data_IF_675762908712
#
_entry.id   IF_675762908712
#
_cell.length_a   1.000
_cell.length_b   1.000
_cell.length_c   1.000
_cell.angle_alpha   90.00
_cell.angle_beta   90.00
_cell.angle_gamma   90.00
#
_symmetry.space_group_name_H-M   'P 1'
#
loop_
_entity.id
_entity.type
_entity.pdbx_description
1 polymer ?
#
# COMPACT_ATOMS: atom_id res chain seq x y z
N UNK A 1 -8.53 6.18 26.69
CA UNK A 1 -8.60 5.05 27.57
C UNK A 1 -7.26 4.82 27.96
N UNK A 2 -6.94 4.57 29.35
CA UNK A 2 -6.32 4.24 29.98
C UNK A 2 -6.22 2.59 30.35
N UNK A 3 -5.28 1.97 29.83
CA UNK A 3 -5.12 0.34 30.24
C UNK A 3 -4.33 -0.09 31.99
N UNK A 4 -5.18 0.02 32.90
CA UNK A 4 -4.57 -0.21 34.58
C UNK A 4 -3.46 -1.55 33.60
N UNK A 5 -2.47 -1.11 34.64
CA UNK A 5 -1.01 -1.80 34.80
C UNK A 5 -1.00 -2.36 35.95
N UNK A 6 -2.01 -2.93 36.28
CA UNK A 6 -2.46 -3.81 37.70
C UNK A 6 -2.22 -4.77 36.90
N UNK A 7 -1.53 -6.04 37.26
CA UNK A 7 -1.63 -7.49 36.90
C UNK A 7 -2.54 -7.80 37.40
N UNK A 8 -3.65 -8.14 36.62
CA UNK A 8 -4.70 -8.48 37.02
C UNK A 8 -4.00 -10.44 37.25
N UNK A 9 -5.12 -10.56 38.92
CA UNK A 9 -4.89 -11.84 39.64
C UNK A 9 -6.14 -12.84 39.37
N UNK A 10 -6.39 -13.74 38.45
CA UNK A 10 -6.99 -14.74 39.01
C UNK A 10 -7.09 -16.08 39.09
N UNK A 11 -6.43 -16.60 39.47
CA UNK A 11 -6.15 -17.38 40.81
C UNK A 11 -7.05 -17.98 41.48
N UNK A 12 -7.84 -18.94 41.41
CA UNK A 12 -9.08 -19.56 41.74
C UNK A 12 -10.19 -19.32 41.14
N UNK A 13 -10.68 -18.47 40.63
CA UNK A 13 -11.91 -18.62 39.13
C UNK A 13 -12.26 -19.48 38.25
N UNK A 14 -13.21 -19.78 38.15
CA UNK A 14 -13.97 -20.48 37.17
C UNK A 14 -14.52 -20.38 35.80
N UNK A 15 -13.96 -20.40 34.94
CA UNK A 15 -14.48 -19.67 33.46
C UNK A 15 -14.72 -21.19 32.52
N UNK A 16 -16.30 -21.45 32.42
CA UNK A 16 -16.41 -22.45 32.26
C UNK A 16 -16.22 -23.72 33.03
N UNK A 17 -15.49 -24.86 32.27
CA UNK A 17 -15.24 -26.20 33.42
C UNK A 17 -13.80 -25.60 33.33
N UNK A 18 -13.44 -24.82 33.90
CA UNK A 18 -11.58 -24.19 34.08
C UNK A 18 -11.58 -23.83 35.25
N UNK A 19 -10.69 -24.53 35.59
CA UNK A 19 -10.56 -23.82 37.36
C UNK A 19 -8.79 -23.13 36.91
N UNK A 20 -8.82 -22.11 37.48
CA UNK A 20 -7.38 -21.24 37.11
C UNK A 20 -6.49 -21.55 38.31
N UNK A 21 -5.04 -22.28 38.39
CA UNK A 21 -4.44 -22.94 39.59
C UNK A 21 -3.52 -21.72 39.40
N UNK A 22 -2.78 -21.65 38.82
CA UNK A 22 -1.66 -20.19 38.33
C UNK A 22 -1.15 -19.87 37.76
N UNK A 23 -0.74 -18.44 37.43
CA UNK A 23 0.14 -18.00 36.23
C UNK A 23 0.94 -18.83 35.47
N UNK A 24 0.83 -18.60 33.92
CA UNK A 24 2.08 -19.74 33.37
C UNK A 24 2.99 -18.65 32.49
N UNK A 25 3.82 -19.45 32.08
CA UNK A 25 4.27 -17.95 30.84
C UNK A 25 3.65 -17.97 30.12
N UNK A 26 3.96 -16.42 29.86
CA UNK A 26 3.46 -15.87 28.32
C UNK A 26 3.56 -16.57 26.72
N UNK A 27 2.52 -16.36 26.16
CA UNK A 27 2.34 -16.92 25.17
C UNK A 27 1.55 -15.58 24.39
N UNK A 28 3.16 -15.33 23.50
CA UNK A 28 2.88 -14.05 22.54
C UNK A 28 2.86 -13.02 23.02
N UNK A 29 3.00 -12.70 24.30
CA UNK A 29 3.37 -11.39 24.71
C UNK A 29 2.05 -11.28 25.80
N UNK A 30 1.06 -12.16 26.09
CA UNK A 30 -0.18 -12.20 26.96
C UNK A 30 -0.03 -12.81 27.68
N UNK A 31 -0.53 -12.23 29.22
CA UNK A 31 -0.77 -13.18 30.66
C UNK A 31 -1.49 -14.50 30.01
N UNK A 32 -0.65 -15.67 30.16
CA UNK A 32 -1.04 -16.77 30.21
C UNK A 32 -1.87 -17.54 31.53
N UNK A 33 -2.68 -18.72 31.85
CA UNK A 33 -2.83 -19.36 33.25
C UNK A 33 -2.60 -20.83 32.63
N UNK A 34 -2.64 -21.34 33.82
CA UNK A 34 -2.71 -22.82 33.93
C UNK A 34 -4.10 -23.25 34.65
N UNK A 35 -4.66 -23.68 33.80
CA UNK A 35 -5.65 -24.26 34.44
C UNK A 35 -6.11 -25.52 34.80
N UNK A 36 -7.04 -26.26 35.47
CA UNK A 36 -7.50 -27.76 35.25
C UNK A 36 -8.81 -27.48 35.31
N UNK A 37 -9.39 -28.61 34.22
CA UNK A 37 -10.45 -28.74 34.11
C UNK A 37 -11.00 -29.24 34.75
N UNK A 38 -12.51 -29.74 34.63
CA UNK A 38 -13.47 -30.61 35.62
C UNK A 38 -13.20 -32.17 35.43
N UNK A 39 -12.35 -32.31 33.81
CA UNK A 39 -12.24 -33.40 33.21
C UNK A 39 -10.99 -33.92 33.76
N UNK A 40 -10.13 -33.21 34.69
CA UNK A 40 -8.77 -33.42 36.06
C UNK A 40 -7.27 -33.39 34.77
N UNK A 41 -7.93 -32.99 33.66
CA UNK A 41 -6.75 -32.67 32.83
C UNK A 41 -6.14 -31.01 32.52
N UNK A 42 -5.17 -30.51 32.76
CA UNK A 42 -4.13 -29.18 32.86
C UNK A 42 -4.21 -28.63 31.26
N UNK A 43 -5.05 -27.60 31.01
CA UNK A 43 -4.46 -26.58 29.83
C UNK A 43 -3.60 -25.15 29.99
N UNK A 44 -2.94 -24.69 29.51
CA UNK A 44 -2.56 -23.25 29.39
C UNK A 44 -3.28 -22.50 28.98
N UNK A 45 -3.91 -21.50 29.23
CA UNK A 45 -4.73 -20.69 28.67
C UNK A 45 -4.53 -19.08 28.57
N UNK A 46 -4.60 -18.34 27.20
CA UNK A 46 -4.63 -16.68 27.78
C UNK A 46 -5.53 -16.44 28.24
N UNK A 47 -5.61 -15.11 28.91
CA UNK A 47 -6.55 -14.40 29.83
C UNK A 47 -7.38 -13.66 28.77
N UNK A 48 -7.34 -13.38 27.61
CA UNK A 48 -8.13 -13.04 26.63
C UNK A 48 -9.44 -14.03 26.56
N UNK A 49 -8.84 -15.07 26.17
CA UNK A 49 -9.55 -16.02 25.81
C UNK A 49 -10.85 -16.91 27.02
N UNK A 50 -10.31 -16.72 28.05
CA UNK A 50 -10.85 -17.20 29.23
C UNK A 50 -12.46 -15.97 29.83
N UNK A 51 -11.31 -15.04 29.12
CA UNK A 51 -12.77 -13.57 29.57
C UNK A 51 -13.13 -13.47 28.43
N UNK A 52 -13.04 -13.72 27.12
CA UNK A 52 -14.10 -13.78 25.66
C UNK A 52 -14.64 -14.88 25.98
N UNK A 53 -14.29 -16.27 26.77
CA UNK A 53 -15.61 -17.45 26.81
C UNK A 53 -14.87 -18.14 25.20
N UNK A 54 -13.68 -17.93 24.65
CA UNK A 54 -13.16 -18.90 23.51
C UNK A 54 -12.53 -19.94 23.98
N UNK A 55 -12.24 -20.32 25.34
CA UNK A 55 -11.71 -21.26 25.75
C UNK A 55 -13.14 -22.03 27.31
N UNK A 56 -13.29 -22.91 27.25
CA UNK A 56 -14.43 -22.96 28.54
C UNK A 56 -13.75 -24.30 29.06
N UNK A 57 -13.01 -25.16 28.35
CA UNK A 57 -12.74 -26.48 28.68
C UNK A 57 -11.74 -26.71 28.53
N UNK A 58 -10.91 -27.72 28.84
CA UNK A 58 -9.59 -28.71 28.54
C UNK A 58 -9.74 -29.39 26.68
N UNK A 59 -10.73 -29.34 26.40
CA UNK A 59 -11.33 -29.96 25.14
C UNK A 59 -11.29 -31.11 25.46
N UNK A 60 -11.87 -31.82 26.82
CA UNK A 60 -11.83 -33.60 27.09
C UNK A 60 -13.77 -33.61 26.45
N UNK A 61 -14.59 -32.89 26.20
CA UNK A 61 -15.35 -33.26 25.47
C UNK A 61 -15.66 -33.39 23.96
N UNK A 62 -14.37 -33.46 23.12
CA UNK A 62 -14.11 -34.39 21.60
C UNK A 62 -13.19 -35.36 22.14
N UNK A 63 -12.72 -35.77 23.31
CA UNK A 63 -12.20 -37.43 23.07
C UNK A 63 -10.69 -37.23 22.81
N UNK A 64 -10.14 -38.08 23.99
CA UNK A 64 -8.90 -38.32 24.27
C UNK A 64 -7.72 -38.63 23.16
N UNK A 65 -6.90 -37.52 22.09
CA UNK A 65 -5.88 -38.30 21.29
C UNK A 65 -6.42 -38.14 19.42
N UNK A 66 -7.54 -38.03 19.06
CA UNK A 66 -8.34 -37.76 17.96
C UNK A 66 -8.14 -36.46 16.84
N UNK A 67 -7.56 -36.37 15.88
CA UNK A 67 -7.63 -35.63 14.64
C UNK A 67 -8.96 -34.39 15.15
N UNK A 68 -8.93 -32.92 15.36
CA UNK A 68 -10.09 -32.41 15.32
C UNK A 68 -10.94 -32.36 14.89
N UNK A 69 -11.87 -33.11 15.41
CA UNK A 69 -13.07 -33.43 15.21
C UNK A 69 -14.32 -32.27 16.07
N UNK A 70 -13.66 -30.71 15.18
CA UNK A 70 -14.91 -29.68 15.57
C UNK A 70 -16.12 -29.79 14.67
N UNK A 71 -17.40 -30.00 15.36
CA UNK A 71 -18.32 -29.94 15.03
C UNK A 71 -18.78 -31.50 14.00
N UNK A 72 -18.39 -32.55 14.50
CA UNK A 72 -19.07 -33.76 13.45
C UNK A 72 -18.96 -33.66 11.95
N UNK A 73 -17.88 -32.32 11.59
CA UNK A 73 -17.55 -32.56 10.31
C UNK A 73 -16.38 -33.55 10.00
N UNK A 74 -17.24 -34.44 8.69
CA UNK A 74 -16.46 -35.50 8.21
C UNK A 74 -15.77 -35.16 6.97
N UNK A 75 -14.45 -34.81 7.10
CA UNK A 75 -13.12 -34.92 6.21
C UNK A 75 -12.79 -35.81 5.47
N UNK A 76 -12.64 -36.03 4.08
CA UNK A 76 -11.82 -37.24 3.42
C UNK A 76 -11.28 -36.10 2.39
N UNK A 77 -9.68 -36.91 2.28
CA UNK A 77 -8.97 -35.99 1.82
C UNK A 77 -8.60 -34.18 1.81
N UNK A 78 -8.71 -33.82 2.99
CA UNK A 78 -8.61 -32.27 3.27
C UNK A 78 -10.12 -31.70 2.42
N UNK A 79 -11.28 -32.17 2.49
CA UNK A 79 -12.54 -31.97 1.79
C UNK A 79 -13.60 -32.28 2.94
N UNK A 80 -14.44 -30.86 3.45
CA UNK A 80 -15.37 -31.08 4.15
C UNK A 80 -16.80 -32.11 3.41
N UNK A 81 -17.07 -32.93 3.70
CA UNK A 81 -18.35 -33.80 3.30
C UNK A 81 -19.48 -32.89 3.60
N UNK A 82 -19.61 -32.38 5.09
CA UNK A 82 -20.84 -31.35 5.14
C UNK A 82 -21.01 -30.21 4.77
N UNK A 83 -19.81 -29.73 4.11
CA UNK A 83 -20.04 -28.71 4.03
C UNK A 83 -20.22 -28.22 1.95
N UNK A 84 -19.78 -29.36 0.99
CA UNK A 84 -20.64 -29.30 0.12
C UNK A 84 -21.82 -29.86 0.11
N UNK A 85 -22.44 -30.84 1.00
CA UNK A 85 -23.52 -31.34 1.63
C UNK A 85 -24.42 -30.34 1.45
N UNK A 86 -24.46 -29.45 2.35
CA UNK A 86 -24.54 -27.42 2.44
C UNK A 86 -24.40 -26.96 1.70
N UNK A 87 -23.55 -26.93 0.84
CA UNK A 87 -23.00 -25.34 0.25
C UNK A 87 -23.60 -24.09 0.73
N UNK A 88 -22.92 -24.10 1.89
CA UNK A 88 -23.00 -23.16 2.65
C UNK A 88 -22.23 -22.03 2.59
N UNK A 89 -23.02 -20.72 2.57
CA UNK A 89 -22.39 -19.52 1.81
C UNK A 89 -22.40 -18.67 2.79
N UNK A 90 -21.18 -17.66 2.99
CA UNK A 90 -20.61 -17.42 4.19
C UNK A 90 -21.68 -15.64 4.07
N UNK A 91 -22.18 -15.37 5.32
CA UNK A 91 -22.64 -14.07 5.35
C UNK A 91 -21.77 -12.90 4.74
N UNK A 92 -20.77 -13.03 4.36
CA UNK A 92 -20.03 -11.70 3.70
C UNK A 92 -19.47 -12.04 2.38
N UNK A 93 -20.42 -13.01 2.06
CA UNK A 93 -20.58 -13.44 0.57
C UNK A 93 -21.52 -12.63 -0.20
N UNK A 94 -20.72 -11.35 -1.23
CA UNK A 94 -22.09 -10.91 -2.20
C UNK A 94 -21.87 -11.14 -3.38
N UNK A 95 -21.67 -12.32 -3.71
CA UNK A 95 -21.90 -12.64 -5.02
C UNK A 95 -23.10 -13.95 -4.75
N UNK A 96 -23.57 -14.20 -3.11
CA UNK A 96 -24.50 -15.33 -3.20
C UNK A 96 -23.91 -16.94 -3.29
N UNK A 97 -22.61 -16.59 -4.33
CA UNK A 97 -22.04 -18.13 -4.91
C UNK A 97 -20.65 -18.07 -4.59
N UNK A 98 -20.46 -19.21 -3.54
CA UNK A 98 -18.94 -20.02 -2.72
C UNK A 98 -17.79 -19.80 -3.80
N UNK A 99 -16.66 -19.23 -3.40
CA UNK A 99 -15.72 -18.99 -4.72
C UNK A 99 -15.98 -17.60 -5.77
N UNK A 100 -17.15 -17.20 -6.21
CA UNK A 100 -17.10 -15.98 -6.95
C UNK A 100 -17.29 -14.97 -6.15
N UNK A 101 -16.18 -13.85 -6.70
CA UNK A 101 -16.07 -12.56 -5.86
C UNK A 101 -15.95 -11.50 -7.18
N UNK A 102 -16.24 -10.03 -7.01
CA UNK A 102 -16.15 -8.91 -7.98
C UNK A 102 -14.39 -8.60 -7.72
N UNK A 103 -13.74 -8.26 -8.85
CA UNK A 103 -12.69 -7.71 -8.71
C UNK A 103 -12.91 -6.62 -9.29
N UNK A 104 -12.92 -5.28 -8.85
CA UNK A 104 -13.17 -3.87 -8.74
C UNK A 104 -12.12 -3.38 -9.65
N UNK A 105 -10.77 -3.68 -9.42
CA UNK A 105 -9.79 -2.67 -10.24
C UNK A 105 -10.08 -3.81 -11.76
N UNK A 106 -10.18 -4.90 -11.93
CA UNK A 106 -10.30 -5.42 -13.09
C UNK A 106 -11.83 -5.53 -14.34
N UNK A 107 -12.97 -4.69 -13.10
CA UNK A 107 -14.43 -4.81 -13.47
C UNK A 107 -14.58 -5.93 -13.98
N UNK A 108 -14.27 -7.19 -13.23
CA UNK A 108 -14.39 -8.72 -13.63
C UNK A 108 -15.42 -9.62 -12.67
N UNK A 109 -15.87 -10.43 -12.95
CA UNK A 109 -16.28 -11.42 -11.96
C UNK A 109 -15.17 -12.60 -11.39
N UNK A 110 -14.49 -12.94 -10.51
CA UNK A 110 -13.37 -14.49 -10.20
C UNK A 110 -14.66 -15.31 -10.31
N UNK A 111 -14.18 -16.22 -10.95
CA UNK A 111 -14.49 -17.72 -10.23
C UNK A 111 -13.40 -18.82 -10.12
N UNK A 112 -13.50 -19.33 -8.48
CA UNK A 112 -12.41 -20.60 -8.52
C UNK A 112 -12.97 -21.54 -7.41
N UNK A 113 -12.52 -22.72 -7.72
CA UNK A 113 -12.76 -23.81 -6.81
C UNK A 113 -12.03 -24.17 -5.83
N UNK A 114 -12.34 -24.86 -4.56
CA UNK A 114 -10.90 -25.40 -4.20
C UNK A 114 -11.69 -27.13 -3.57
N UNK A 115 -10.71 -27.71 -4.00
CA UNK A 115 -11.28 -29.10 -4.04
C UNK A 115 -10.03 -30.27 -3.32
N UNK A 116 -10.31 -30.71 -2.41
CA UNK A 116 -8.97 -31.90 -1.87
C UNK A 116 -7.35 -30.83 -1.60
N UNK A 117 -7.92 -29.47 -1.01
CA UNK A 117 -6.49 -28.84 -0.51
C UNK A 117 -5.86 -28.06 -2.28
N UNK A 118 -6.68 -28.68 -3.42
CA UNK A 118 -6.25 -27.36 -4.24
C UNK A 118 -7.12 -26.53 -4.49
N UNK A 119 -6.74 -25.24 -4.90
CA UNK A 119 -7.39 -24.48 -5.20
C UNK A 119 -7.21 -23.89 -6.73
N UNK A 120 -8.25 -24.22 -7.19
CA UNK A 120 -8.39 -23.97 -9.08
C UNK A 120 -9.22 -22.70 -9.51
N UNK A 121 -8.41 -21.95 -10.42
CA UNK A 121 -8.89 -21.14 -11.09
C UNK A 121 -9.96 -20.83 -12.49
N UNK A 122 -11.37 -21.08 -12.46
CA UNK A 122 -12.00 -21.27 -13.15
C UNK A 122 -12.07 -20.15 -14.41
N UNK A 123 -12.06 -18.71 -14.51
CA UNK A 123 -11.93 -17.78 -14.92
C UNK A 123 -12.55 -16.25 -14.40
N UNK A 124 -12.26 -15.62 -15.63
CA UNK A 124 -12.75 -13.84 -14.82
C UNK A 124 -13.82 -13.93 -15.95
N UNK A 125 -15.06 -13.10 -15.66
CA UNK A 125 -15.70 -13.19 -16.84
C UNK A 125 -17.10 -11.81 -15.93
N UNK A 126 -17.51 -11.24 -17.45
CA UNK A 126 -17.75 -9.57 -17.60
C UNK A 126 -19.04 -9.73 -16.68
N UNK A 127 -19.93 -11.04 -16.46
CA UNK A 127 -21.19 -11.04 -16.28
C UNK A 127 -21.18 -12.24 -14.71
N UNK A 128 -22.00 -11.63 -13.65
CA UNK A 128 -22.11 -12.64 -12.79
C UNK A 128 -22.72 -13.78 -13.16
N UNK A 129 -22.97 -14.32 -14.09
CA UNK A 129 -23.68 -15.39 -14.40
C UNK A 129 -22.98 -16.47 -15.31
N UNK A 130 -22.58 -15.67 -15.85
CA UNK A 130 -21.22 -16.47 -16.60
C UNK A 130 -20.08 -17.09 -15.57
N UNK A 131 -20.03 -16.57 -14.84
CA UNK A 131 -18.75 -17.22 -13.28
C UNK A 131 -19.96 -18.10 -12.54
N UNK A 132 -21.06 -17.71 -11.61
CA UNK A 132 -21.97 -19.08 -11.28
C UNK A 132 -21.86 -20.21 -12.13
N UNK A 133 -22.14 -19.84 -13.64
CA UNK A 133 -22.51 -21.06 -14.30
C UNK A 133 -20.72 -21.73 -14.34
N UNK A 134 -20.00 -21.25 -15.00
CA UNK A 134 -18.33 -21.95 -14.57
C UNK A 134 -18.20 -22.73 -12.87
N UNK A 135 -18.67 -21.65 -11.94
CA UNK A 135 -18.63 -22.70 -10.87
C UNK A 135 -19.09 -23.67 -10.70
N UNK A 136 -20.65 -23.47 -10.92
CA UNK A 136 -21.72 -25.11 -10.63
C UNK A 136 -21.05 -26.19 -11.41
N UNK A 137 -20.66 -25.68 -12.82
CA UNK A 137 -19.82 -26.89 -13.47
C UNK A 137 -18.89 -27.39 -12.68
N UNK A 138 -17.86 -26.70 -12.32
CA UNK A 138 -16.96 -27.50 -11.41
C UNK A 138 -17.22 -28.32 -10.27
N UNK A 139 -18.50 -27.27 -9.64
CA UNK A 139 -19.05 -28.53 -8.46
C UNK A 139 -19.84 -29.53 -9.10
N UNK A 140 -20.72 -29.85 -10.17
CA UNK A 140 -21.05 -31.03 -10.27
C UNK A 140 -20.41 -31.94 -10.81
N UNK A 141 -18.89 -31.35 -11.15
CA UNK A 141 -18.26 -32.72 -11.75
C UNK A 141 -17.27 -33.06 -10.70
N UNK A 142 -16.62 -32.03 -10.09
CA UNK A 142 -15.59 -32.49 -8.77
C UNK A 142 -16.89 -32.93 -7.76
N UNK A 143 -18.04 -32.45 -7.35
CA UNK A 143 -18.32 -32.33 -5.78
C UNK A 143 -19.62 -33.62 -5.87
N UNK A 144 -20.20 -33.81 -6.95
CA UNK A 144 -21.06 -35.35 -6.91
C UNK A 144 -20.60 -36.66 -7.07
N UNK A 145 -19.96 -36.60 -8.02
CA UNK A 145 -18.90 -37.67 -8.13
C UNK A 145 -18.42 -37.94 -6.84
N UNK A 146 -17.61 -37.43 -6.18
CA UNK A 146 -16.95 -37.39 -4.76
C UNK A 146 -17.82 -37.33 -3.47
N UNK A 147 -19.44 -37.09 -3.97
CA UNK A 147 -20.47 -37.23 -2.35
C UNK A 147 -20.66 -38.56 -2.47
N UNK A 148 -21.08 -39.26 -4.16
CA UNK A 148 -21.68 -40.72 -4.35
C UNK A 148 -20.64 -41.38 -3.97
N UNK A 149 -19.34 -41.18 -4.13
CA UNK A 149 -17.85 -41.84 -3.86
C UNK A 149 -18.00 -42.20 -2.13
N UNK A 150 -18.28 -41.19 -1.29
CA UNK A 150 -18.54 -40.89 0.41
C UNK A 150 -19.83 -41.61 0.74
N UNK A 151 -20.64 -41.98 -0.41
CA UNK A 151 -21.76 -42.69 0.01
C UNK A 151 -21.76 -43.78 -0.25
N UNK A 152 -20.57 -44.74 -0.85
CA UNK A 152 -20.46 -46.05 -1.41
C UNK A 152 -20.88 -46.19 -2.33
N UNK A 153 -21.80 -45.33 -3.18
CA UNK A 153 -22.35 -45.59 -4.31
C UNK A 153 -21.03 -45.64 -6.01
N UNK A 154 -19.68 -44.93 -5.45
CA UNK A 154 -18.99 -44.86 -6.79
C UNK A 154 -17.77 -45.10 -6.23
N UNK A 155 -16.97 -46.27 -7.35
CA UNK A 155 -15.72 -46.51 -6.58
C UNK A 155 -14.73 -45.56 -6.57
N UNK A 156 -13.75 -45.01 -5.65
CA UNK A 156 -12.71 -44.15 -5.56
C UNK A 156 -11.89 -43.75 -6.95
N UNK A 157 -11.45 -44.80 -7.75
CA UNK A 157 -10.87 -45.04 -8.71
C UNK A 157 -11.28 -44.02 -10.07
N UNK A 158 -13.13 -44.19 -9.69
CA UNK A 158 -13.19 -43.17 -11.30
C UNK A 158 -13.52 -41.89 -10.48
N UNK A 159 -12.77 -41.08 -9.68
CA UNK A 159 -12.72 -39.70 -9.33
C UNK A 159 -11.84 -39.24 -10.26
N UNK A 160 -11.79 -38.43 -11.23
CA UNK A 160 -11.08 -37.42 -11.97
C UNK A 160 -10.43 -36.39 -11.32
N UNK A 161 -9.46 -36.08 -11.83
CA UNK A 161 -8.11 -35.32 -11.05
C UNK A 161 -8.64 -34.01 -11.31
N UNK A 162 -8.55 -32.94 -10.19
CA UNK A 162 -8.73 -31.81 -10.09
C UNK A 162 -8.10 -30.82 -11.22
N UNK A 163 -6.96 -31.16 -11.54
CA UNK A 163 -6.53 -31.09 -12.63
C UNK A 163 -6.82 -31.30 -14.12
N UNK A 164 -7.39 -32.17 -14.45
CA UNK A 164 -8.35 -32.87 -15.70
C UNK A 164 -9.38 -32.30 -16.01
N UNK A 165 -10.23 -32.15 -14.46
CA UNK A 165 -11.45 -31.03 -14.57
C UNK A 165 -11.47 -29.49 -14.61
N UNK A 166 -10.52 -29.39 -14.10
CA UNK A 166 -10.04 -27.62 -14.04
C UNK A 166 -8.84 -27.96 -14.59
N UNK A 167 -8.41 -28.02 -15.73
CA UNK A 167 -7.32 -27.50 -15.90
C UNK A 167 -6.32 -26.09 -15.76
N UNK A 168 -5.26 -25.91 -15.54
CA UNK A 168 -4.71 -24.61 -15.08
C UNK A 168 -4.56 -23.73 -16.43
N UNK A 169 -5.55 -22.85 -16.46
CA UNK A 169 -5.64 -21.55 -17.23
C UNK A 169 -4.20 -21.52 -17.39
N UNK A 170 -3.40 -21.20 -18.31
CA UNK A 170 -2.23 -20.61 -18.51
C UNK A 170 -2.21 -18.93 -17.70
N UNK A 171 -1.29 -18.59 -16.95
CA UNK A 171 -1.27 -17.33 -16.48
C UNK A 171 -0.74 -16.97 -18.17
N UNK A 172 -1.15 -15.69 -18.78
CA UNK A 172 -0.59 -15.29 -19.83
C UNK A 172 0.23 -14.36 -19.09
N UNK A 173 1.65 -14.58 -18.74
CA UNK A 173 2.71 -13.66 -18.33
C UNK A 173 2.69 -13.53 -19.94
N UNK A 174 2.16 -12.39 -20.86
CA UNK A 174 2.91 -12.05 -22.17
C UNK A 174 4.75 -11.91 -21.38
N UNK A 175 5.52 -12.82 -22.19
CA UNK A 175 6.71 -12.82 -21.79
C UNK A 175 7.43 -11.52 -22.56
N UNK A 176 6.82 -10.94 -23.24
CA UNK A 176 7.16 -9.29 -23.61
C UNK A 176 8.04 -8.66 -22.44
N UNK A 177 9.11 -8.53 -22.14
CA UNK A 177 9.61 -7.45 -21.37
C UNK A 177 9.53 -6.24 -21.89
N UNK A 178 8.46 -5.70 -21.28
CA UNK A 178 7.83 -4.29 -21.98
C UNK A 178 9.28 -3.30 -22.33
N UNK A 179 9.68 -2.43 -23.41
CA UNK A 179 10.94 -1.07 -23.93
C UNK A 179 10.22 -0.13 -23.30
N UNK A 180 11.06 0.42 -22.43
CA UNK A 180 10.40 1.57 -21.40
C UNK A 180 11.74 2.48 -21.81
N UNK A 181 12.54 2.17 -22.86
CA UNK A 181 13.82 3.14 -23.30
C UNK A 181 12.72 4.58 -23.94
N UNK A 182 13.80 5.36 -23.66
CA UNK A 182 13.13 6.91 -23.92
C UNK A 182 11.40 7.25 -23.47
N UNK A 183 11.23 6.75 -22.13
CA UNK A 183 10.02 7.42 -21.31
C UNK A 183 10.57 7.81 -20.62
N UNK A 184 9.61 9.03 -20.31
CA UNK A 184 10.16 10.13 -19.27
C UNK A 184 8.99 9.54 -18.39
N UNK A 185 9.65 9.52 -16.85
CA UNK A 185 8.73 9.38 -15.62
C UNK A 185 9.21 10.79 -14.97
N UNK A 186 8.54 11.42 -14.81
CA UNK A 186 8.30 12.98 -13.92
C UNK A 186 9.87 13.49 -14.10
N UNK A 187 10.84 13.94 -13.29
CA UNK A 187 12.34 14.18 -13.77
C UNK A 187 13.24 12.94 -14.54
N UNK A 188 12.89 11.75 -14.50
CA UNK A 188 13.50 10.49 -14.77
C UNK A 188 13.62 10.15 -15.89
N UNK A 189 13.96 10.04 -17.43
CA UNK A 189 14.41 9.22 -18.26
C UNK A 189 14.75 7.80 -18.52
N UNK A 190 13.80 6.91 -18.70
CA UNK A 190 14.70 5.73 -18.85
C UNK A 190 15.25 5.50 -19.90
N UNK A 191 16.83 5.29 -20.06
CA UNK A 191 17.72 5.29 -20.97
C UNK A 191 17.83 3.43 -21.35
N UNK A 192 18.20 2.40 -20.46
CA UNK A 192 18.27 1.02 -20.84
C UNK A 192 17.60 -0.02 -19.20
N UNK A 193 17.62 -1.20 -19.94
CA UNK A 193 16.77 -2.11 -18.93
C UNK A 193 18.34 -1.93 -18.33
N UNK A 194 18.15 -2.08 -16.44
CA UNK A 194 20.10 -2.40 -15.65
C UNK A 194 19.19 -3.94 -15.11
N UNK A 195 20.06 -4.41 -14.16
CA UNK A 195 20.06 -5.70 -13.70
C UNK A 195 18.78 -5.82 -12.86
N UNK A 196 17.88 -6.78 -12.90
CA UNK A 196 16.84 -7.12 -12.19
C UNK A 196 17.12 -6.97 -10.56
N UNK A 197 16.39 -6.49 -9.71
CA UNK A 197 16.49 -6.33 -8.81
C UNK A 197 15.42 -7.52 -8.00
N UNK A 198 15.79 -8.63 -7.39
CA UNK A 198 15.39 -9.66 -7.37
C UNK A 198 14.38 -10.07 -8.60
N UNK A 199 13.16 -10.45 -8.52
CA UNK A 199 12.04 -11.04 -9.78
C UNK A 199 11.94 -9.91 -10.70
N UNK A 200 12.29 -8.52 -10.02
CA UNK A 200 11.32 -7.40 -10.80
C UNK A 200 12.69 -6.75 -11.93
N UNK A 201 12.13 -6.51 -13.13
CA UNK A 201 12.83 -5.65 -14.00
C UNK A 201 12.94 -4.67 -13.72
N UNK A 202 14.28 -4.02 -13.75
CA UNK A 202 15.04 -2.67 -13.11
C UNK A 202 15.33 -1.74 -14.58
N UNK A 203 15.20 -0.52 -14.75
CA UNK A 203 15.98 0.12 -15.81
C UNK A 203 17.02 1.17 -14.96
N UNK A 204 18.06 1.64 -16.04
CA UNK A 204 18.67 2.42 -15.43
C UNK A 204 18.06 4.15 -16.21
N UNK A 205 18.04 4.73 -15.61
CA UNK A 205 17.14 6.45 -15.91
C UNK A 205 18.48 7.20 -15.23
N UNK A 206 18.03 8.36 -16.13
CA UNK A 206 19.15 9.53 -15.98
C UNK A 206 17.50 10.40 -15.65
N UNK A 207 18.11 11.32 -14.55
CA UNK A 207 17.52 12.36 -14.35
C UNK A 207 18.12 13.68 -14.76
N UNK A 208 17.07 14.81 -14.98
CA UNK A 208 16.95 16.21 -15.15
C UNK A 208 18.02 16.65 -14.00
N UNK A 209 18.28 16.22 -13.37
CA UNK A 209 19.63 16.97 -12.21
C UNK A 209 20.86 16.06 -12.65
N UNK A 210 20.86 15.44 -13.93
CA UNK A 210 22.26 14.41 -14.49
C UNK A 210 22.60 13.27 -13.16
N UNK A 211 22.18 13.08 -12.73
CA UNK A 211 22.45 11.73 -12.04
C UNK A 211 21.60 10.87 -12.63
N UNK A 212 22.64 9.85 -12.44
CA UNK A 212 22.10 8.14 -13.00
C UNK A 212 21.20 7.55 -12.01
N UNK A 213 20.24 6.84 -11.69
CA UNK A 213 19.72 5.93 -10.97
C UNK A 213 19.36 4.47 -11.59
N UNK A 214 18.78 3.73 -10.78
CA UNK A 214 18.28 2.60 -11.15
C UNK A 214 16.96 2.54 -10.51
N UNK A 215 16.01 1.78 -11.25
CA UNK A 215 14.34 2.07 -10.94
C UNK A 215 13.41 0.88 -11.26
N UNK A 216 13.27 0.45 -10.36
CA UNK A 216 12.33 -0.46 -10.85
C UNK A 216 11.08 0.14 -11.72
N UNK A 217 10.93 -1.27 -12.51
CA UNK A 217 9.79 -0.71 -13.44
C UNK A 217 8.39 -0.86 -13.02
N UNK A 218 7.99 -1.23 -11.84
CA UNK A 218 7.16 -1.16 -11.27
C UNK A 218 6.52 0.39 -10.68
N UNK A 219 7.85 0.96 -9.91
CA UNK A 219 7.75 2.09 -9.62
C UNK A 219 7.75 2.90 -10.22
N UNK A 220 8.54 3.11 -11.29
CA UNK A 220 8.37 4.00 -12.91
C UNK A 220 6.95 3.89 -13.31
N UNK A 221 6.11 2.88 -13.55
CA UNK A 221 4.98 2.90 -13.55
C UNK A 221 4.03 3.31 -12.64
N UNK A 222 4.13 2.94 -11.39
CA UNK A 222 3.34 3.71 -10.43
C UNK A 222 3.57 5.07 -9.94
N UNK A 223 4.67 5.90 -10.73
CA UNK A 223 4.88 6.89 -10.29
C UNK A 223 5.40 7.63 -8.88
N UNK A 224 5.88 6.24 -8.24
CA UNK A 224 6.55 5.79 -6.70
C UNK A 224 7.84 6.86 -7.01
N UNK A 225 8.61 6.95 -8.05
CA UNK A 225 9.96 7.33 -8.15
C UNK A 225 9.69 8.00 -9.42
N UNK A 226 10.38 9.43 -9.22
CA UNK A 226 9.94 10.64 -10.07
C UNK A 226 10.83 11.60 -10.40
N UNK A 227 12.05 11.11 -9.63
CA UNK A 227 12.83 11.82 -9.81
C UNK A 227 14.71 11.24 -9.14
N UNK A 228 15.93 11.62 -9.26
CA UNK A 228 17.51 11.01 -8.69
C UNK A 228 16.95 11.50 -6.82
N UNK A 229 16.43 11.61 -5.89
CA UNK A 229 16.27 12.62 -5.17
C UNK A 229 17.23 13.76 -4.95
N UNK A 230 17.04 14.75 -6.18
CA UNK A 230 17.54 15.64 -5.44
C UNK A 230 16.36 16.89 -5.59
N UNK A 231 16.88 17.65 -4.49
CA UNK A 231 16.36 19.36 -4.14
C UNK A 231 16.45 19.60 -5.25
N UNK A 232 15.50 20.23 -5.99
CA UNK A 232 15.72 21.65 -6.89
C UNK A 232 16.91 22.46 -6.41
N UNK A 233 17.70 22.74 -6.76
CA UNK A 233 18.81 24.08 -6.90
C UNK A 233 17.56 25.22 -6.45
N UNK A 234 17.04 25.22 -5.21
CA UNK A 234 16.11 26.84 -5.21
C UNK A 234 17.53 27.42 -4.48
N UNK A 235 17.47 28.74 -5.75
CA UNK A 235 17.98 29.78 -5.07
C UNK A 235 17.21 30.70 -4.02
N UNK A 236 17.48 30.60 -3.07
CA UNK A 236 17.35 31.36 -1.87
C UNK A 236 17.86 33.08 -1.71
N UNK A 237 16.96 33.97 -2.26
CA UNK A 237 17.51 35.05 -2.12
C UNK A 237 16.69 35.84 -1.00
N UNK A 238 17.40 36.85 -0.11
CA UNK A 238 16.97 37.45 1.22
C UNK A 238 15.89 36.20 1.98
N UNK A 239 16.01 35.14 1.78
CA UNK A 239 14.97 34.22 2.66
C UNK A 239 13.67 34.24 1.70
N UNK A 240 13.74 34.44 0.41
CA UNK A 240 12.64 34.24 -0.64
C UNK A 240 13.06 32.94 -1.82
N UNK A 241 12.47 31.97 -1.62
CA UNK A 241 12.45 31.32 -3.18
C UNK A 241 12.25 31.72 -4.74
N UNK A 242 12.83 31.89 -5.06
CA UNK A 242 12.47 32.65 -6.46
C UNK A 242 11.86 31.31 -7.32
N UNK A 243 12.50 30.41 -7.81
CA UNK A 243 11.58 28.89 -7.65
C UNK A 243 10.23 29.19 -7.77
N UNK A 244 9.72 29.22 -6.20
CA UNK A 244 8.57 28.82 -5.81
C UNK A 244 7.67 30.13 -6.14
N UNK A 245 7.90 31.20 -6.08
CA UNK A 245 7.43 32.53 -6.89
C UNK A 245 7.04 32.37 -8.71
N UNK A 246 7.99 31.93 -9.55
CA UNK A 246 7.55 31.58 -10.82
C UNK A 246 6.87 30.57 -11.11
N UNK A 247 6.68 28.98 -10.17
CA UNK A 247 6.38 27.60 -10.46
C UNK A 247 4.53 27.84 -10.14
N UNK A 248 4.38 29.53 -8.75
CA UNK A 248 2.82 29.26 -8.70
C UNK A 248 2.39 28.22 -8.02
N UNK A 249 2.97 27.18 -7.53
CA UNK A 249 2.82 25.80 -7.33
C UNK A 249 1.66 25.82 -6.01
N UNK A 250 0.58 25.20 -6.33
CA UNK A 250 -0.31 25.17 -4.89
C UNK A 250 0.25 24.09 -4.60
N UNK A 251 0.09 24.48 -3.01
CA UNK A 251 0.67 23.07 -1.91
C UNK A 251 -1.11 22.15 -1.58
N UNK A 252 -0.88 21.07 -1.59
CA UNK A 252 -2.02 19.63 -1.52
C UNK A 252 -2.65 19.84 -1.03
N UNK A 253 -2.07 20.35 0.46
CA UNK A 253 -3.19 20.83 1.65
C UNK A 253 -4.10 22.42 1.72
N UNK A 254 -3.68 23.38 0.65
CA UNK A 254 -4.30 23.97 0.10
C UNK A 254 -6.16 24.20 -0.26
N UNK A 255 -6.67 24.31 0.86
CA UNK A 255 -7.97 24.24 0.88
C UNK A 255 -8.86 25.52 0.44
N UNK A 256 -8.43 26.42 -0.17
CA UNK A 256 -8.86 27.74 -0.59
C UNK A 256 -8.40 28.12 -2.06
N UNK A 257 -8.00 27.37 -2.99
CA UNK A 257 -6.77 27.17 -4.18
C UNK A 257 -6.25 28.40 -4.52
N UNK A 258 -6.07 29.24 -3.43
CA UNK A 258 -4.94 30.51 -3.37
C UNK A 258 -4.33 30.26 -2.49
N UNK A 259 -2.59 30.41 -3.13
CA UNK A 259 -1.90 30.65 -1.76
C UNK A 259 -1.82 31.95 -0.73
N UNK A 260 -1.58 31.94 0.48
CA UNK A 260 -2.08 32.68 2.06
C UNK A 260 -3.25 33.37 1.69
N UNK A 261 -4.79 32.91 1.12
CA UNK A 261 -5.73 32.77 1.41
C UNK A 261 -6.37 32.36 2.39
N UNK A 262 -7.18 32.27 3.72
CA UNK A 262 -7.49 31.25 4.54
C UNK A 262 -8.66 31.56 4.81
N UNK A 263 -9.73 30.57 4.80
CA UNK A 263 -11.13 31.34 5.47
C UNK A 263 -10.59 31.48 7.43
N UNK A 264 -11.52 32.09 7.84
CA UNK A 264 -11.10 31.93 9.24
C UNK A 264 -12.52 32.01 9.37
N UNK A 265 -12.85 30.65 10.35
CA UNK A 265 -14.60 30.52 10.56
C UNK A 265 -15.15 31.51 12.27
N UNK A 266 -14.03 31.91 13.15
CA UNK A 266 -14.56 32.54 14.24
C UNK A 266 -15.02 33.83 13.60
N UNK A 267 -14.71 34.79 12.36
CA UNK A 267 -14.70 35.81 11.76
C UNK A 267 -15.86 36.21 10.86
N UNK A 268 -15.74 34.67 10.15
CA UNK A 268 -16.79 34.55 8.97
C UNK A 268 -16.28 35.75 7.86
N UNK A 269 -14.74 35.65 8.09
CA UNK A 269 -13.86 36.25 6.78
C UNK A 269 -12.53 35.83 6.20
N UNK A 270 -12.74 36.20 5.22
CA UNK A 270 -11.61 35.89 4.01
C UNK A 270 -9.73 36.22 4.63
N UNK A 271 -9.23 35.84 5.15
CA UNK A 271 -7.55 36.26 5.82
C UNK A 271 -6.75 36.50 4.71
N UNK A 272 -6.15 37.41 3.92
CA UNK A 272 -4.99 37.29 2.84
C UNK A 272 -3.56 37.40 3.67
N UNK A 273 -2.55 36.71 3.33
CA UNK A 273 -1.20 36.91 3.74
C UNK A 273 -0.51 36.48 2.58
N UNK A 274 0.79 37.85 2.89
CA UNK A 274 1.57 37.28 1.61
C UNK A 274 3.06 37.36 2.37
N UNK A 275 3.87 36.28 2.03
CA UNK A 275 5.13 35.74 2.82
C UNK A 275 6.01 36.64 1.82
N UNK A 276 7.06 37.46 2.04
CA UNK A 276 7.93 38.11 1.35
C UNK A 276 9.30 38.30 2.39
N UNK A 277 10.76 37.97 1.59
CA UNK A 277 12.23 38.01 2.65
C UNK A 277 11.55 37.57 4.21
N UNK A 278 11.47 36.58 4.18
CA UNK A 278 11.49 35.99 5.51
C UNK A 278 10.37 36.55 6.43
N UNK A 279 9.47 38.06 6.02
CA UNK A 279 8.21 38.50 6.44
C UNK A 279 7.32 38.17 6.26
N UNK A 280 5.92 38.27 7.20
CA UNK A 280 4.55 38.00 6.92
C UNK A 280 3.97 38.77 7.07
N UNK A 281 3.54 39.54 5.96
CA UNK A 281 2.77 40.68 5.25
C UNK A 281 1.26 40.31 5.52
N UNK A 282 0.60 41.13 6.70
CA UNK A 282 -0.67 41.04 6.60
C UNK A 282 -1.68 42.18 5.40
N UNK A 283 -2.40 41.25 4.66
CA UNK A 283 -2.99 42.13 3.49
C UNK A 283 -4.43 42.65 4.19
N UNK A 284 -4.82 42.23 4.65
CA UNK A 284 -6.34 42.13 5.19
C UNK A 284 -7.58 41.20 5.47
N UNK A 285 -8.58 41.54 6.01
CA UNK A 285 -9.81 40.31 6.22
C UNK A 285 -11.10 40.63 5.30
N UNK A 286 -11.52 39.92 4.66
CA UNK A 286 -12.57 40.55 3.78
C UNK A 286 -13.71 39.30 3.76
N UNK A 287 -14.75 40.05 3.16
CA UNK A 287 -16.03 39.21 3.12
C UNK A 287 -16.18 38.40 2.17
N UNK A 288 -15.77 38.96 0.93
CA UNK A 288 -15.93 38.37 0.06
C UNK A 288 -14.25 37.51 -0.44
N UNK A 289 -14.46 36.36 -0.75
CA UNK A 289 -13.27 35.32 -1.47
C UNK A 289 -11.80 36.08 -2.19
N UNK A 290 -13.73 36.77 -3.63
CA UNK A 290 -13.04 37.46 -4.47
C UNK A 290 -11.77 38.73 -4.29
N UNK A 291 -12.31 39.75 -2.90
CA UNK A 291 -11.58 40.48 -2.71
C UNK A 291 -10.62 40.79 -1.75
N UNK A 292 -10.39 39.05 -1.23
CA UNK A 292 -9.09 38.53 -0.88
C UNK A 292 -8.13 38.22 -1.85
N UNK A 293 -8.57 37.51 -2.79
CA UNK A 293 -7.70 37.29 -3.99
C UNK A 293 -7.13 38.31 -4.73
N UNK A 294 -7.62 39.93 -4.73
CA UNK A 294 -7.32 40.76 -5.79
C UNK A 294 -6.66 41.53 -4.95
N UNK A 295 -6.46 41.61 -3.55
CA UNK A 295 -5.94 41.87 -2.66
C UNK A 295 -4.32 41.29 -2.26
N UNK A 296 -4.59 40.03 -2.82
CA UNK A 296 -3.13 39.02 -2.58
C UNK A 296 -2.79 39.31 -3.96
N UNK A 297 -3.19 39.15 -5.45
CA UNK A 297 -2.78 39.42 -6.13
C UNK A 297 -2.05 41.09 -6.37
N UNK A 298 -2.33 42.38 -5.79
CA UNK A 298 -2.10 43.25 -5.77
C UNK A 298 -1.13 43.29 -4.74
N UNK A 299 -0.51 42.71 -4.00
CA UNK A 299 0.72 42.37 -3.24
C UNK A 299 1.76 41.79 -3.59
N UNK A 300 1.65 40.67 -4.67
CA UNK A 300 1.90 40.04 -5.51
C UNK A 300 2.77 40.99 -6.40
N UNK A 301 1.78 41.55 -7.26
CA UNK A 301 2.31 42.59 -8.29
C UNK A 301 3.31 43.58 -7.20
N UNK A 302 2.74 44.27 -6.71
CA UNK A 302 3.70 45.36 -5.85
C UNK A 302 5.58 44.49 -4.95
N UNK A 303 5.70 43.12 -5.04
CA UNK A 303 6.40 42.72 -3.96
C UNK A 303 7.48 41.88 -4.40
N UNK A 304 6.30 40.88 -5.67
CA UNK A 304 7.45 40.06 -6.31
C UNK A 304 7.81 40.33 -7.62
N UNK A 305 7.11 41.55 -8.33
CA UNK A 305 7.21 41.64 -9.49
C UNK A 305 8.88 42.51 -9.60
N UNK A 306 8.70 43.51 -8.66
CA UNK A 306 10.34 44.48 -8.47
C UNK A 306 11.35 43.40 -8.42
N UNK A 307 10.98 42.12 -7.01
CA UNK A 307 12.03 41.74 -6.84
C UNK A 307 12.69 40.75 -7.97
N UNK A 308 11.27 40.04 -8.91
CA UNK A 308 12.13 38.88 -10.07
C UNK A 308 12.96 39.82 -10.48
N UNK A 309 12.55 41.01 -11.37
CA UNK A 309 13.04 42.27 -12.04
C UNK A 309 14.38 42.20 -12.38
N UNK A 310 14.51 42.75 -10.22
CA UNK A 310 16.45 42.80 -9.80
C UNK A 310 17.18 41.41 -9.78
N UNK A 311 16.27 40.55 -9.95
CA UNK A 311 17.15 39.05 -9.84
C UNK A 311 17.80 38.63 -11.65
N UNK A 312 16.36 39.09 -11.98
CA UNK A 312 17.14 38.74 -13.60
C UNK A 312 18.16 39.76 -14.06
N UNK A 313 18.30 41.10 -13.78
CA UNK A 313 18.98 42.03 -14.04
C UNK A 313 20.37 41.60 -13.87
N UNK A 314 20.46 40.99 -11.95
CA UNK A 314 21.96 40.73 -11.45
C UNK A 314 22.61 39.31 -12.33
N UNK A 315 21.99 38.66 -12.60
CA UNK A 315 22.00 37.36 -13.15
C UNK A 315 22.49 37.51 -14.55
N UNK A 316 22.51 38.41 -15.39
CA UNK A 316 23.05 39.12 -16.54
C UNK A 316 24.19 40.09 -16.60
N UNK A 317 24.53 41.11 -15.76
CA UNK A 317 25.48 41.86 -15.07
C UNK A 317 26.64 40.53 -14.71
N UNK A 318 26.19 38.98 -13.72
CA UNK A 318 27.15 38.41 -14.01
C UNK A 318 27.75 37.54 -15.14
N UNK A 319 27.74 37.73 -16.51
CA UNK A 319 27.72 36.92 -17.22
C UNK A 319 28.37 37.68 -18.34
N UNK A 320 28.76 38.66 -18.11
CA UNK A 320 29.75 39.37 -19.10
C UNK A 320 31.33 38.72 -18.52
N UNK A 321 31.90 38.17 -20.15
CA UNK A 321 33.22 38.26 -19.83
C UNK A 321 33.95 39.37 -20.00
N UNK A 322 35.07 39.39 -18.69
CA UNK A 322 35.86 40.88 -19.11
C UNK A 322 36.54 40.61 -19.79
N UNK A 323 36.08 41.23 -21.23
CA UNK A 323 37.09 41.07 -22.39
C UNK A 323 38.06 42.52 -22.66
N UNK A 324 39.15 41.83 -22.81
CA UNK A 324 40.41 43.07 -23.63
C UNK A 324 41.19 43.65 -22.51
N UNK A 325 42.30 43.98 -22.51
CA UNK A 325 43.70 43.71 -23.66
C UNK A 325 44.73 43.92 -22.88
N UNK A 326 45.86 44.45 -23.38
CA UNK A 326 47.31 43.84 -23.61
C UNK A 326 48.37 44.22 -23.23
N UNK A 327 50.03 43.61 -23.19
CA UNK A 327 50.47 43.87 -22.17
C UNK A 327 51.77 43.18 -22.16
N UNK A 328 52.34 43.51 -23.50
CA UNK A 328 53.43 42.53 -23.68
C UNK A 328 54.71 43.85 -23.01
N UNK A 329 55.73 43.19 -22.30
CA UNK A 329 56.87 43.87 -22.66
C UNK A 329 58.05 42.30 -22.06
N UNK A 330 59.29 42.86 -22.93
CA UNK A 330 60.74 42.39 -22.18
C UNK A 330 61.22 41.54 -21.25
N UNK A 331 61.91 40.90 -21.04
CA UNK A 331 63.33 40.93 -20.30
C UNK A 331 63.85 39.70 -20.34
N UNK A 332 64.83 38.93 -20.75
CA UNK A 332 66.39 39.67 -20.49
C UNK A 332 67.25 38.11 -20.09
N UNK A 333 68.21 38.75 -21.65
CA UNK A 333 69.78 37.57 -21.58
C UNK A 333 70.01 37.26 -20.33
N UNK A 334 69.88 35.96 -20.41
CA UNK A 334 70.94 35.14 -18.94
C UNK A 334 72.39 34.89 -19.41
N UNK A 335 73.04 35.81 -19.21
CA UNK A 335 74.64 35.79 -19.27
C UNK A 335 75.68 34.63 -18.85
N UNK A 336 76.11 33.60 -19.31
CA UNK A 336 77.21 32.44 -18.82
C UNK A 336 78.32 33.18 -18.41
N UNK A 337 78.80 33.70 -17.72
CA UNK A 337 80.25 33.87 -16.88
C UNK A 337 80.26 33.28 -15.58
N UNK A 338 80.73 32.25 -15.13
CA UNK A 338 82.21 31.69 -15.15
C UNK A 338 82.16 30.36 -14.29
#
# INVERSE_FOLDING_TARGET
MGHSRKKLDLTGQKYGHLTILEPAENIGGRTAWRCLCDCGQEVVVKTCHLRNGHTKSCGCQNGLGGPRSALGLTYMDGTCVEMIRTRTVRSNNTSGTPGVDWMAKKQRWRASICFKGKRRYLGSFKKLEDAVKARKRAEAELFEPFLDACAGKLLPSELRNIDEVCPPIPRGHNGQRMDLTGQRFGRLTALAPAENVGSMTAWRCQCDCGKETVVMTAHLRSGQTTSCGCKPKVTLVDGTCIELIRSKTIRSNNTSGVTGVEWVPNTNQWKAVIFFKGKRHYLGCYRKFEDAVKARKRAEDELFEPFLKEFSQTAEDTSEPHSDQPGGILQGKGTKVH
#
